data_IF_705797649591
#
_entry.id   IF_705797649591
#
_cell.length_a   1.000
_cell.length_b   1.000
_cell.length_c   1.000
_cell.angle_alpha   90.00
_cell.angle_beta   90.00
_cell.angle_gamma   90.00
#
_symmetry.space_group_name_H-M   'P 1'
#
loop_
_entity.id
_entity.type
_entity.pdbx_description
1 polymer ?
#
# COMPACT_ATOMS: atom_id res chain seq x y z
N UNK A 1 -32.20 -34.10 8.61
CA UNK A 1 -31.12 -34.03 7.58
C UNK A 1 -29.41 -33.00 7.59
N UNK A 2 -28.56 -33.31 7.23
CA UNK A 2 -27.54 -32.90 7.06
C UNK A 2 -27.49 -31.53 6.35
N UNK A 3 -27.46 -30.47 6.48
CA UNK A 3 -27.67 -28.95 5.15
C UNK A 3 -26.70 -29.66 4.02
N UNK A 4 -27.45 -29.27 3.13
CA UNK A 4 -26.12 -29.18 2.09
C UNK A 4 -24.84 -28.25 1.90
N UNK A 5 -23.72 -29.26 2.01
CA UNK A 5 -22.70 -28.50 1.85
C UNK A 5 -21.86 -28.70 0.61
N UNK A 6 -21.53 -27.58 0.16
CA UNK A 6 -20.86 -27.17 -1.40
C UNK A 6 -19.58 -27.48 -0.98
N UNK A 7 -18.92 -28.72 -1.93
CA UNK A 7 -17.79 -29.19 -1.86
C UNK A 7 -16.59 -28.06 -1.98
N UNK A 8 -15.45 -28.03 -0.84
CA UNK A 8 -14.61 -26.74 -0.62
C UNK A 8 -13.64 -27.76 -1.70
N UNK A 9 -13.24 -26.69 -2.32
CA UNK A 9 -11.70 -26.89 -3.61
C UNK A 9 -11.14 -27.14 -2.22
N UNK A 10 -9.90 -27.96 -2.05
CA UNK A 10 -9.08 -28.30 -1.38
C UNK A 10 -7.69 -27.75 -2.24
N UNK A 11 -6.71 -26.91 -2.17
CA UNK A 11 -5.74 -26.66 -2.28
C UNK A 11 -4.49 -27.54 -1.87
N UNK A 12 -3.67 -28.15 -2.92
CA UNK A 12 -2.53 -29.30 -2.04
C UNK A 12 -1.26 -28.02 -2.29
N UNK A 13 -1.58 -26.81 -1.80
CA UNK A 13 -0.17 -25.58 -1.58
C UNK A 13 0.58 -26.35 -0.19
N UNK A 14 1.67 -26.04 -0.67
CA UNK A 14 2.75 -26.23 0.63
C UNK A 14 2.59 -25.42 1.67
N UNK A 15 1.67 -24.29 1.57
CA UNK A 15 1.59 -22.87 2.47
C UNK A 15 0.80 -23.33 3.29
N UNK A 16 0.88 -23.36 4.92
CA UNK A 16 -0.19 -23.42 5.58
C UNK A 16 -0.45 -22.16 6.44
N UNK A 17 -1.74 -21.55 7.15
CA UNK A 17 -2.28 -21.13 7.70
C UNK A 17 -1.63 -20.61 8.49
N UNK A 18 -1.60 -19.08 8.97
CA UNK A 18 -0.95 -18.10 10.02
C UNK A 18 -2.07 -18.53 10.88
N UNK A 19 -1.28 -18.96 12.17
CA UNK A 19 -1.89 -19.42 13.34
C UNK A 19 -1.77 -18.18 14.42
N UNK A 20 -2.15 -18.11 15.56
CA UNK A 20 -2.14 -17.61 16.88
C UNK A 20 -0.31 -17.25 16.85
N UNK A 21 0.12 -18.06 16.96
CA UNK A 21 1.37 -18.01 17.42
C UNK A 21 2.59 -17.03 16.91
N UNK A 22 1.97 -16.60 14.97
CA UNK A 22 2.55 -15.51 14.23
C UNK A 22 2.16 -14.06 15.12
N UNK A 23 1.38 -13.94 14.92
CA UNK A 23 0.72 -12.97 15.88
C UNK A 23 1.17 -12.32 17.25
N UNK A 24 1.74 -13.81 17.97
CA UNK A 24 2.17 -13.32 19.32
C UNK A 24 3.33 -13.38 19.43
N UNK A 25 4.32 -14.22 18.24
CA UNK A 25 5.57 -13.43 18.03
C UNK A 25 5.99 -11.81 17.85
N UNK A 26 4.94 -11.55 16.54
CA UNK A 26 4.71 -10.45 16.12
C UNK A 26 4.88 -9.18 17.03
N UNK A 27 3.82 -9.36 18.21
CA UNK A 27 4.06 -8.83 19.51
C UNK A 27 5.03 -8.66 20.32
N UNK A 28 5.89 -9.97 20.44
CA UNK A 28 7.02 -9.91 21.35
C UNK A 28 8.29 -9.08 20.34
N UNK A 29 8.08 -9.61 19.43
CA UNK A 29 8.91 -8.16 18.15
C UNK A 29 9.31 -6.73 18.29
N UNK A 30 7.84 -5.92 18.41
CA UNK A 30 7.40 -5.14 18.82
C UNK A 30 7.52 -4.86 20.48
N UNK A 31 7.27 -5.58 21.20
CA UNK A 31 7.82 -5.03 22.44
C UNK A 31 9.36 -5.22 22.47
N UNK A 32 10.16 -6.08 22.00
CA UNK A 32 11.59 -5.65 22.16
C UNK A 32 11.90 -4.57 21.31
N UNK A 33 11.54 -4.44 20.75
CA UNK A 33 11.92 -3.06 19.70
C UNK A 33 11.40 -1.68 20.01
N UNK A 34 10.13 -1.91 21.24
CA UNK A 34 10.21 -0.21 21.50
C UNK A 34 10.98 -0.27 22.88
N UNK A 35 11.55 -1.26 23.40
CA UNK A 35 12.47 -1.47 24.62
C UNK A 35 13.83 -1.03 23.72
N UNK A 36 13.96 -1.29 22.77
CA UNK A 36 15.56 -1.40 21.97
C UNK A 36 16.27 0.25 21.63
N UNK A 37 14.77 0.37 20.50
CA UNK A 37 14.82 1.66 20.06
C UNK A 37 14.57 2.86 20.85
N UNK A 38 14.79 4.06 20.65
CA UNK A 38 14.94 5.41 21.42
C UNK A 38 13.32 6.12 20.95
N UNK A 39 13.81 5.68 19.10
CA UNK A 39 11.83 6.91 18.92
C UNK A 39 10.82 5.52 18.46
N UNK A 40 10.00 5.15 18.39
CA UNK A 40 8.64 4.84 17.91
C UNK A 40 7.71 6.12 16.77
N UNK A 41 7.62 5.28 15.54
CA UNK A 41 6.71 6.40 14.69
C UNK A 41 5.51 6.02 14.51
N UNK A 42 4.43 6.47 14.45
CA UNK A 42 3.33 5.83 13.81
C UNK A 42 3.20 6.55 12.51
N UNK A 43 3.06 5.80 11.69
CA UNK A 43 2.95 6.26 9.97
C UNK A 43 1.72 5.60 9.15
N UNK A 44 1.28 6.72 8.45
CA UNK A 44 0.17 6.06 7.30
C UNK A 44 0.63 5.68 6.17
N UNK A 45 0.10 4.79 5.25
CA UNK A 45 0.77 4.20 3.87
C UNK A 45 -0.14 4.99 2.68
N UNK A 46 0.28 5.47 2.00
CA UNK A 46 -1.21 5.77 0.44
C UNK A 46 -0.80 4.70 -0.28
N UNK A 47 -1.35 4.80 -0.95
CA UNK A 47 -1.01 3.64 -2.01
C UNK A 47 -0.51 2.53 -2.06
N UNK A 48 -0.29 1.86 -0.86
CA UNK A 48 0.02 0.76 -0.19
C UNK A 48 0.54 -0.56 -1.04
N UNK A 49 1.98 -0.54 -1.71
CA UNK A 49 2.45 -1.94 -2.31
C UNK A 49 3.30 -2.34 -1.40
N UNK A 50 3.48 -3.46 -1.36
CA UNK A 50 4.57 -4.51 -0.54
C UNK A 50 6.02 -4.31 -1.15
N UNK A 51 6.22 -4.04 -2.61
CA UNK A 51 7.42 -3.86 -3.48
C UNK A 51 7.80 -2.57 -2.77
N UNK A 52 7.41 -1.41 -2.52
CA UNK A 52 7.45 -0.42 -2.31
C UNK A 52 7.99 -0.50 -0.50
N UNK A 53 7.64 -0.78 0.32
CA UNK A 53 7.33 -1.44 1.65
C UNK A 53 8.77 -2.07 1.87
N UNK A 54 8.94 -2.91 1.28
CA UNK A 54 10.16 -3.78 1.05
C UNK A 54 11.29 -2.93 0.62
N UNK A 55 11.53 -2.02 -0.50
CA UNK A 55 12.40 -0.63 -0.61
C UNK A 55 13.07 0.03 0.65
N UNK A 56 11.85 0.55 1.32
CA UNK A 56 11.69 1.26 2.44
C UNK A 56 12.75 0.34 3.19
N UNK A 57 11.86 -0.60 4.02
CA UNK A 57 12.52 -1.44 4.95
C UNK A 57 13.92 -1.82 4.57
N UNK A 58 14.76 -2.19 3.17
CA UNK A 58 15.67 -2.40 2.81
C UNK A 58 16.75 -1.08 3.22
N UNK A 59 16.10 0.31 2.70
CA UNK A 59 17.39 1.31 3.19
C UNK A 59 17.39 1.71 4.64
N UNK A 60 16.12 0.89 5.61
CA UNK A 60 16.41 1.33 6.94
C UNK A 60 16.71 0.04 7.63
N UNK A 61 17.62 -0.96 7.24
CA UNK A 61 17.54 -2.53 7.67
C UNK A 61 18.42 -1.97 8.45
N UNK A 62 19.92 -1.61 8.71
CA UNK A 62 20.58 -1.70 9.66
C UNK A 62 20.13 -0.28 10.74
N UNK A 63 19.52 0.80 10.74
CA UNK A 63 19.29 1.97 11.76
C UNK A 63 18.09 1.66 12.27
N UNK A 64 17.05 0.76 11.39
CA UNK A 64 15.73 1.15 11.90
C UNK A 64 15.01 -0.51 11.99
N UNK A 65 13.62 -0.57 12.42
CA UNK A 65 13.02 -1.11 12.28
C UNK A 65 11.29 -0.89 12.03
N UNK A 66 10.61 -1.60 10.79
CA UNK A 66 9.83 -1.43 10.54
C UNK A 66 8.80 -2.66 10.73
N UNK A 67 7.35 -2.16 11.28
CA UNK A 67 5.97 -3.06 11.81
C UNK A 67 5.22 -2.79 10.89
N UNK A 68 4.48 -3.31 9.89
CA UNK A 68 3.17 -3.29 9.48
C UNK A 68 2.88 -4.39 9.12
N UNK A 69 0.98 -4.18 9.93
CA UNK A 69 0.28 -5.49 9.71
C UNK A 69 -1.18 -5.36 10.16
N UNK A 70 -1.40 -5.93 11.13
CA UNK A 70 -3.33 -5.56 11.74
C UNK A 70 -3.35 -3.98 12.74
N UNK A 71 -3.61 -3.63 12.89
CA UNK A 71 -3.40 -2.26 13.88
C UNK A 71 -3.78 -2.75 15.21
N UNK A 72 -4.89 -3.57 15.36
CA UNK A 72 -5.20 -3.96 16.85
C UNK A 72 -4.34 -5.13 17.05
N UNK A 73 -3.50 -5.27 16.50
CA UNK A 73 -2.24 -6.59 16.87
C UNK A 73 -1.57 -5.46 17.60
N UNK A 74 -0.91 -4.51 16.89
CA UNK A 74 -0.03 -3.53 17.36
C UNK A 74 -0.50 -2.80 18.40
N UNK A 75 -1.42 -2.07 18.38
CA UNK A 75 -1.98 -1.67 19.36
C UNK A 75 -1.96 -2.45 20.43
N UNK A 76 -2.10 -3.44 20.94
CA UNK A 76 -2.36 -4.56 22.52
C UNK A 76 -1.01 -4.76 22.47
N UNK A 77 -0.03 -4.54 21.66
CA UNK A 77 1.48 -4.77 22.00
C UNK A 77 1.74 -3.46 22.19
N UNK A 78 1.40 -2.55 22.01
CA UNK A 78 1.79 -1.27 22.85
C UNK A 78 1.38 -0.92 24.26
N UNK A 79 0.07 -1.46 24.31
CA UNK A 79 -0.84 -1.54 25.31
C UNK A 79 -1.90 -0.42 25.23
N UNK A 80 -3.48 -0.73 25.26
CA UNK A 80 -4.11 0.57 24.79
C UNK A 80 -4.73 1.24 26.19
N UNK A 81 -4.28 0.98 27.30
CA UNK A 81 -4.85 1.23 28.33
C UNK A 81 -3.48 1.60 29.16
N UNK A 82 -3.21 2.87 30.48
CA UNK A 82 -2.25 3.29 31.28
C UNK A 82 -2.10 1.79 32.23
N UNK A 83 -2.76 0.88 32.32
CA UNK A 83 -2.59 -0.17 33.02
C UNK A 83 -1.84 -1.12 32.79
N UNK A 84 -1.91 -1.53 31.37
CA UNK A 84 -1.30 -2.44 29.81
C UNK A 84 -0.19 -1.65 28.95
N UNK A 85 0.25 -0.41 29.41
CA UNK A 85 1.22 -0.15 28.89
C UNK A 85 2.85 -0.24 29.43
N UNK A 86 3.55 -0.97 27.83
CA UNK A 86 4.71 -1.50 28.15
C UNK A 86 5.26 -0.68 28.37
N UNK A 87 5.90 0.79 27.76
CA UNK A 87 6.56 2.00 28.75
C UNK A 87 5.40 2.99 28.88
N UNK A 88 5.66 3.89 29.59
CA UNK A 88 4.58 5.18 29.56
C UNK A 88 4.38 5.89 28.77
N UNK A 89 2.97 5.95 28.35
CA UNK A 89 2.81 7.21 27.21
C UNK A 89 3.05 6.36 25.71
N UNK A 90 2.89 5.39 25.21
CA UNK A 90 2.43 4.65 24.61
C UNK A 90 1.35 4.33 24.18
N UNK A 91 0.63 4.15 25.35
CA UNK A 91 -0.98 3.95 25.50
C UNK A 91 -1.65 5.13 24.44
N UNK A 92 -1.04 6.57 24.41
CA UNK A 92 -1.23 7.63 23.62
C UNK A 92 -1.09 7.47 21.92
N UNK A 93 -0.22 6.48 21.38
CA UNK A 93 0.02 6.63 20.67
C UNK A 93 -0.64 5.39 20.22
N UNK A 94 -1.15 4.20 20.65
CA UNK A 94 -1.91 3.04 20.41
C UNK A 94 -3.08 3.28 19.94
N UNK A 95 -3.80 4.75 20.78
CA UNK A 95 -5.28 5.32 20.85
C UNK A 95 -5.52 5.37 18.92
N UNK A 96 -4.58 5.93 18.36
CA UNK A 96 -4.39 6.90 16.89
C UNK A 96 -4.07 5.55 16.25
N UNK A 97 -3.81 4.41 16.32
CA UNK A 97 -3.71 3.21 15.39
C UNK A 97 -5.09 2.85 14.99
N UNK A 98 -5.05 3.61 13.93
CA UNK A 98 -6.41 3.30 13.01
C UNK A 98 -6.72 3.23 11.66
N UNK A 99 -6.77 2.91 10.63
CA UNK A 99 -6.40 2.17 9.43
C UNK A 99 -5.28 1.59 8.79
N UNK A 100 -4.85 1.78 7.19
CA UNK A 100 -3.23 1.43 7.47
C UNK A 100 -2.23 2.38 7.32
N UNK A 101 -2.22 1.69 9.10
CA UNK A 101 -0.97 2.36 10.02
C UNK A 101 -0.08 1.22 10.15
N UNK A 102 1.61 1.44 10.22
CA UNK A 102 2.70 1.15 10.80
C UNK A 102 3.48 1.61 11.58
N UNK A 103 3.99 1.03 12.63
CA UNK A 103 4.69 1.70 13.42
C UNK A 103 6.54 1.32 13.06
N UNK A 104 7.57 1.96 13.33
CA UNK A 104 8.33 2.76 12.89
C UNK A 104 9.43 3.11 13.81
N UNK A 105 10.41 1.88 14.14
CA UNK A 105 11.14 2.49 15.25
C UNK A 105 12.92 2.84 14.82
N UNK A 106 13.22 3.75 15.37
CA UNK A 106 14.72 4.20 15.08
C UNK A 106 15.32 5.07 16.01
N UNK A 107 16.72 5.28 16.11
CA UNK A 107 17.24 6.02 16.93
C UNK A 107 18.11 7.20 16.48
N UNK A 108 17.73 7.47 15.20
CA UNK A 108 17.86 8.65 13.85
C UNK A 108 16.90 9.59 14.42
N UNK A 109 17.50 10.90 14.44
CA UNK A 109 17.16 12.73 14.61
C UNK A 109 15.97 12.49 14.11
N UNK A 110 15.30 13.07 14.86
CA UNK A 110 13.85 13.14 14.07
C UNK A 110 13.31 14.19 12.87
N UNK A 111 14.30 14.80 12.66
CA UNK A 111 14.08 15.98 11.48
C UNK A 111 14.87 15.02 9.99
N UNK A 112 15.70 14.09 10.08
CA UNK A 112 16.22 13.47 9.24
C UNK A 112 15.47 12.42 9.16
N UNK A 113 14.39 11.97 9.64
CA UNK A 113 13.47 11.15 9.21
C UNK A 113 12.19 11.76 8.41
N UNK A 114 12.04 13.03 8.97
CA UNK A 114 11.02 13.90 8.63
C UNK A 114 11.08 14.25 7.02
N UNK A 115 12.62 14.56 6.90
CA UNK A 115 13.03 14.89 5.85
C UNK A 115 13.15 13.57 4.35
N UNK A 116 13.57 12.22 5.00
CA UNK A 116 13.83 11.53 4.37
C UNK A 116 12.34 10.72 3.83
N UNK A 117 10.91 10.72 4.89
CA UNK A 117 10.00 10.38 4.34
C UNK A 117 9.82 11.24 3.35
N UNK A 118 9.58 13.04 3.49
CA UNK A 118 8.97 13.18 2.21
C UNK A 118 9.71 13.36 0.89
N UNK A 119 11.11 13.18 1.24
CA UNK A 119 11.70 13.08 -0.46
C UNK A 119 11.30 11.68 -0.62
N UNK A 120 10.78 10.54 -0.02
CA UNK A 120 11.01 8.72 -1.00
C UNK A 120 9.66 9.02 -1.16
N UNK A 121 9.41 8.92 -2.48
CA UNK A 121 8.14 9.58 -3.06
C UNK A 121 8.33 8.25 -4.60
N UNK A 122 7.53 7.29 -4.83
CA UNK A 122 7.57 6.03 -6.02
C UNK A 122 6.32 6.21 -6.65
N UNK A 123 6.43 7.04 -8.10
CA UNK A 123 5.07 6.68 -9.08
C UNK A 123 4.59 5.28 -8.91
N UNK A 124 3.26 4.55 -9.02
CA UNK A 124 2.86 3.79 -9.34
C UNK A 124 1.92 3.81 -9.92
N UNK A 125 0.88 2.44 -10.30
CA UNK A 125 -0.25 2.31 -11.18
C UNK A 125 -1.29 2.66 -9.83
N UNK A 126 -2.48 3.66 -10.54
CA UNK A 126 -3.66 3.44 -9.65
C UNK A 126 -4.92 1.98 -9.86
N UNK A 127 -5.27 2.00 -8.76
CA UNK A 127 -6.29 0.48 -9.21
C UNK A 127 -7.73 1.11 -9.16
N UNK A 128 -8.86 0.49 -8.67
CA UNK A 128 -10.21 0.85 -9.03
C UNK A 128 -10.53 1.57 -7.42
N UNK A 129 -11.35 2.52 -7.04
CA UNK A 129 -11.34 3.40 -5.93
C UNK A 129 -10.54 4.58 -5.81
N UNK A 130 -9.17 4.67 -6.73
CA UNK A 130 -8.27 5.91 -6.74
C UNK A 130 -9.01 6.93 -7.77
N UNK A 131 -8.88 8.02 -7.15
CA UNK A 131 -9.04 9.11 -7.91
C UNK A 131 -8.46 9.68 -8.93
N UNK A 132 -8.64 9.85 -10.13
CA UNK A 132 -7.83 10.07 -11.45
C UNK A 132 -6.81 11.22 -11.39
N UNK A 133 -5.54 11.56 -11.64
CA UNK A 133 -4.70 12.95 -11.46
C UNK A 133 -4.85 13.12 -12.37
N UNK A 134 -4.97 13.17 -13.18
CA UNK A 134 -4.65 14.07 -14.86
C UNK A 134 -5.96 13.14 -15.79
N UNK A 135 -6.47 13.89 -16.61
CA UNK A 135 -7.54 13.39 -17.76
C UNK A 135 -6.75 12.25 -18.59
N UNK A 136 -6.92 11.28 -19.33
CA UNK A 136 -5.97 10.32 -20.05
C UNK A 136 -6.82 10.11 -21.49
N UNK A 137 -7.09 10.39 -22.70
CA UNK A 137 -7.30 9.45 -23.59
C UNK A 137 -6.51 9.11 -24.73
N UNK A 138 -6.86 8.08 -24.96
CA UNK A 138 -5.99 7.33 -26.13
C UNK A 138 -6.18 7.77 -27.54
N UNK A 139 -5.14 8.45 -27.91
CA UNK A 139 -5.22 9.14 -29.52
C UNK A 139 -5.83 7.81 -30.65
N UNK A 140 -6.45 8.00 -31.62
CA UNK A 140 -7.09 7.18 -32.58
C UNK A 140 -5.37 5.92 -33.20
N UNK A 141 -5.80 5.27 -33.42
CA UNK A 141 -4.27 4.74 -34.27
C UNK A 141 -3.99 3.43 -33.46
N UNK A 142 -2.40 2.50 -33.91
CA UNK A 142 -2.42 1.92 -32.93
C UNK A 142 -2.01 2.06 -30.92
N UNK A 143 -2.88 1.32 -30.66
CA UNK A 143 -2.78 0.75 -28.76
C UNK A 143 -0.91 1.17 -28.33
N UNK A 144 -0.70 1.77 -27.79
CA UNK A 144 0.90 1.54 -27.23
C UNK A 144 0.61 1.57 -26.11
N UNK A 145 1.72 0.73 -25.57
CA UNK A 145 2.31 0.66 -24.21
C UNK A 145 3.56 1.21 -24.06
N UNK A 146 3.71 2.34 -22.79
CA UNK A 146 4.57 3.30 -23.02
C UNK A 146 5.52 2.65 -21.57
N UNK A 147 5.84 1.26 -21.73
CA UNK A 147 7.19 0.53 -20.84
C UNK A 147 7.96 0.78 -21.25
N UNK A 148 8.20 0.97 -22.58
CA UNK A 148 9.55 0.94 -23.21
C UNK A 148 9.76 2.44 -23.89
N UNK A 149 11.07 3.39 -24.04
CA UNK A 149 11.10 4.48 -25.06
C UNK A 149 11.96 3.60 -26.10
N UNK A 150 11.17 4.23 -27.39
CA UNK A 150 10.27 4.21 -27.86
C UNK A 150 8.61 3.66 -26.76
N UNK A 151 7.53 3.90 -27.47
CA UNK A 151 6.72 3.60 -26.98
C UNK A 151 6.32 2.15 -28.14
N UNK A 152 6.10 0.85 -27.30
CA UNK A 152 5.42 -0.24 -28.49
C UNK A 152 3.98 -0.61 -28.29
N UNK A 153 3.51 -0.75 -29.84
CA UNK A 153 2.21 -1.35 -30.10
C UNK A 153 2.05 -2.73 -29.05
N UNK A 154 0.30 -3.10 -28.51
CA UNK A 154 0.13 -4.18 -28.20
C UNK A 154 0.31 -5.29 -28.82
N UNK A 155 0.70 -6.36 -28.75
CA UNK A 155 0.42 -7.71 -29.18
C UNK A 155 -1.01 -7.99 -29.22
N UNK A 156 -0.95 -8.88 -30.59
CA UNK A 156 -2.42 -9.35 -30.61
C UNK A 156 -3.04 -10.27 -30.37
N UNK A 157 -2.46 -10.79 -29.48
CA UNK A 157 -3.07 -11.80 -28.93
C UNK A 157 -3.82 -10.82 -27.18
N UNK A 158 -3.56 -9.72 -27.16
CA UNK A 158 -3.96 -9.20 -26.18
C UNK A 158 -4.93 -8.42 -26.40
N UNK A 159 -5.51 -8.06 -27.87
CA UNK A 159 -6.51 -7.23 -28.24
C UNK A 159 -7.98 -7.87 -27.84
N UNK A 160 -8.27 -8.87 -27.31
CA UNK A 160 -9.46 -9.46 -26.84
C UNK A 160 -9.85 -9.24 -25.74
N UNK A 161 -8.35 -9.08 -24.34
CA UNK A 161 -8.39 -7.77 -23.47
C UNK A 161 -8.75 -6.78 -22.78
N UNK A 162 -8.15 -6.35 -24.37
CA UNK A 162 -8.48 -4.75 -24.72
C UNK A 162 -10.10 -4.30 -24.95
N UNK A 163 -10.78 -5.16 -26.06
CA UNK A 163 -11.83 -5.02 -25.63
C UNK A 163 -12.98 -5.26 -24.63
N UNK A 164 -12.42 -6.51 -24.26
CA UNK A 164 -13.28 -6.57 -22.40
C UNK A 164 -13.22 -5.74 -21.67
N UNK A 165 -12.27 -4.76 -21.94
CA UNK A 165 -11.66 -3.52 -20.91
C UNK A 165 -12.91 -2.24 -21.30
N UNK A 166 -13.64 -2.16 -22.48
CA UNK A 166 -13.75 -1.59 -23.12
C UNK A 166 -13.69 -0.15 -24.37
N UNK A 167 -12.40 -0.51 -25.06
CA UNK A 167 -11.91 -0.72 -25.57
C UNK A 167 -12.77 -0.39 -27.07
N UNK A 168 -12.82 0.09 -28.19
CA UNK A 168 -13.30 0.19 -29.18
C UNK A 168 -12.16 -0.64 -30.51
N UNK A 169 -11.26 -1.52 -30.36
CA UNK A 169 -9.86 -1.71 -31.33
C UNK A 169 -10.56 -2.81 -32.49
N UNK A 170 -9.20 -2.38 -33.60
CA UNK A 170 -9.91 -3.39 -34.84
C UNK A 170 -8.22 -3.95 -34.93
N UNK A 171 -7.90 -4.86 -35.54
CA UNK A 171 -6.66 -5.27 -36.03
C UNK A 171 -6.12 -4.22 -37.29
N UNK A 172 -5.33 -3.70 -37.68
CA UNK A 172 -4.44 -3.35 -38.74
C UNK A 172 -3.00 -3.64 -38.48
N UNK A 173 -2.97 -4.67 -39.66
CA UNK A 173 -1.39 -5.21 -39.87
C UNK A 173 -1.16 -5.67 -39.01
N UNK A 174 -1.70 -6.77 -38.26
CA UNK A 174 -1.61 -7.46 -36.76
C UNK A 174 -1.31 -6.49 -35.43
N UNK A 175 -2.03 -5.31 -35.62
CA UNK A 175 -1.40 -4.66 -34.19
C UNK A 175 -3.13 -3.71 -34.03
N UNK A 176 -3.36 -4.00 -32.48
CA UNK A 176 -4.66 -3.53 -32.00
C UNK A 176 -4.36 -2.09 -32.25
N UNK A 177 -5.79 -1.46 -32.91
CA UNK A 177 -5.67 -0.15 -33.34
C UNK A 177 -7.37 0.23 -33.31
N UNK A 178 -7.03 1.36 -32.23
CA UNK A 178 -8.41 2.49 -32.10
C UNK A 178 -8.82 2.87 -33.55
N UNK A 179 -10.23 2.99 -33.67
CA UNK A 179 -10.97 3.51 -34.72
C UNK A 179 -10.87 4.91 -34.40
N UNK A 180 -11.50 5.54 -32.52
CA UNK A 180 -11.66 6.54 -32.90
C UNK A 180 -11.03 7.05 -31.30
N UNK A 181 -10.81 8.36 -31.00
CA UNK A 181 -10.15 8.45 -29.83
C UNK A 181 -10.73 8.09 -28.41
N UNK A 182 -10.38 7.26 -27.56
CA UNK A 182 -10.67 6.68 -26.48
C UNK A 182 -10.61 7.64 -25.05
N UNK A 183 -11.65 7.95 -24.74
CA UNK A 183 -11.40 8.95 -23.32
C UNK A 183 -11.23 8.05 -22.22
N UNK A 184 -10.15 7.86 -21.34
CA UNK A 184 -9.89 6.54 -20.21
C UNK A 184 -10.40 7.33 -18.82
N UNK A 185 -10.03 8.06 -18.51
CA UNK A 185 -10.63 8.98 -17.27
C UNK A 185 -10.20 10.22 -17.63
N UNK A 186 -11.17 11.12 -16.72
CA UNK A 186 -10.68 12.33 -15.79
C UNK A 186 -10.53 12.49 -15.13
N UNK A 187 -9.67 13.63 -14.96
CA UNK A 187 -9.38 14.34 -13.61
C UNK A 187 -10.11 14.30 -12.26
N UNK A 188 -10.09 14.04 -10.80
CA UNK A 188 -10.64 14.12 -10.15
C UNK A 188 -11.99 13.07 -9.83
N UNK A 189 -11.54 12.12 -10.95
CA UNK A 189 -12.72 10.89 -11.12
C UNK A 189 -12.50 9.88 -10.37
N UNK A 190 -13.09 8.72 -9.87
CA UNK A 190 -13.16 7.77 -9.45
C UNK A 190 -12.67 6.82 -10.16
N UNK A 191 -11.74 5.90 -10.44
CA UNK A 191 -11.64 4.84 -11.42
C UNK A 191 -12.36 3.79 -11.38
N UNK A 192 -12.53 3.33 -12.23
CA UNK A 192 -13.20 1.45 -12.65
C UNK A 192 -12.19 0.58 -12.40
N UNK A 193 -12.53 -0.47 -11.99
CA UNK A 193 -11.26 -1.98 -12.24
C UNK A 193 -10.89 -1.73 -13.52
N UNK A 194 -11.75 -1.94 -14.87
CA UNK A 194 -11.18 -1.40 -16.12
C UNK A 194 -10.55 -0.57 -16.76
N UNK A 195 -11.41 0.94 -16.30
CA UNK A 195 -10.04 2.28 -16.04
C UNK A 195 -8.67 1.89 -15.60
N UNK A 196 -8.99 1.47 -14.39
CA UNK A 196 -7.33 0.68 -13.74
C UNK A 196 -6.43 0.05 -14.46
N UNK A 197 -7.17 -1.18 -14.95
CA UNK A 197 -6.39 -1.86 -15.44
C UNK A 197 -5.64 -1.71 -17.04
N UNK A 198 -6.41 -0.72 -17.62
CA UNK A 198 -6.00 -0.26 -19.02
C UNK A 198 -4.98 0.53 -18.87
N UNK A 199 -4.73 1.24 -17.37
CA UNK A 199 -4.06 2.79 -17.47
C UNK A 199 -2.03 1.38 -16.98
N UNK A 200 -2.93 0.32 -16.12
CA UNK A 200 -2.14 -0.07 -15.87
C UNK A 200 -1.02 -0.85 -17.23
N UNK A 201 -1.85 -1.74 -18.24
CA UNK A 201 -1.71 -2.23 -19.24
C UNK A 201 -0.94 -0.74 -19.90
N UNK A 202 -1.20 0.34 -20.67
CA UNK A 202 -0.64 1.15 -21.34
C UNK A 202 0.29 1.58 -20.57
N UNK A 203 1.06 1.16 -19.44
CA UNK A 203 1.93 1.82 -18.30
C UNK A 203 1.91 3.65 -17.66
N UNK A 204 0.75 3.79 -17.65
CA UNK A 204 0.48 5.03 -17.18
C UNK A 204 0.04 5.03 -15.58
N UNK A 205 1.48 5.57 -15.28
CA UNK A 205 1.50 5.75 -13.63
C UNK A 205 0.62 6.82 -13.21
N UNK A 206 -0.26 6.72 -11.94
CA UNK A 206 -1.41 7.91 -11.57
C UNK A 206 -1.30 8.59 -10.58
N UNK A 207 -0.87 7.02 -9.42
CA UNK A 207 -0.32 7.42 -7.76
C UNK A 207 0.76 7.01 -7.57
N UNK A 208 1.52 7.93 -6.86
CA UNK A 208 2.45 8.18 -5.96
C UNK A 208 2.00 7.67 -4.33
N UNK A 209 3.55 6.35 -4.44
CA UNK A 209 2.93 5.75 -3.01
C UNK A 209 4.06 7.06 -2.21
N UNK A 210 3.67 7.37 -1.21
CA UNK A 210 3.92 7.89 0.45
C UNK A 210 3.83 7.28 1.49
N UNK A 211 4.93 7.69 2.38
CA UNK A 211 4.60 7.02 4.00
C UNK A 211 4.42 8.50 4.48
N UNK A 212 3.15 9.06 5.07
CA UNK A 212 3.04 10.02 5.81
C UNK A 212 3.19 9.99 7.98
N UNK A 213 3.97 10.23 8.07
CA UNK A 213 4.66 10.14 9.35
C UNK A 213 3.63 10.73 10.28
N UNK A 214 2.73 10.33 11.17
CA UNK A 214 1.36 10.81 12.71
C UNK A 214 2.02 11.46 13.41
N UNK A 215 2.62 10.95 14.24
CA UNK A 215 3.13 10.41 15.38
C UNK A 215 4.28 10.27 15.58
N UNK A 216 4.87 10.74 16.85
CA UNK A 216 6.08 10.34 17.26
C UNK A 216 6.27 10.03 18.76
N UNK A 217 6.60 8.65 19.29
CA UNK A 217 6.74 8.24 20.50
C UNK A 217 9.12 8.53 21.14
N UNK A 218 8.77 9.31 22.13
CA UNK A 218 10.15 9.37 22.43
C UNK A 218 10.44 8.66 24.00
N UNK A 219 11.22 7.67 23.71
CA UNK A 219 11.79 6.85 25.03
C UNK A 219 12.07 7.10 26.62
N UNK A 220 12.86 8.64 25.98
CA UNK A 220 13.50 8.83 26.95
C UNK A 220 12.35 10.39 27.49
N UNK A 221 11.10 10.67 27.28
CA UNK A 221 10.64 11.82 27.54
C UNK A 221 9.07 11.24 28.03
N UNK A 222 9.07 9.85 27.10
CA UNK A 222 7.63 9.39 27.73
C UNK A 222 6.18 9.95 26.62
N UNK A 223 6.86 10.92 26.19
CA UNK A 223 5.64 11.93 25.65
C UNK A 223 5.49 11.65 24.12
N UNK A 224 4.00 12.03 23.39
CA UNK A 224 4.17 12.00 22.26
C UNK A 224 3.92 13.27 21.77
N UNK A 225 4.73 13.26 20.64
CA UNK A 225 5.13 14.88 19.50
C UNK A 225 3.81 14.32 18.72
N UNK A 226 2.71 15.28 17.96
CA UNK A 226 1.87 14.53 16.67
C UNK A 226 2.94 15.52 15.70
N UNK A 227 2.74 14.82 14.12
CA UNK A 227 3.54 16.16 13.31
C UNK A 227 2.35 16.52 12.28
N UNK A 228 1.87 17.57 12.46
CA UNK A 228 1.54 18.50 11.42
C UNK A 228 2.12 18.45 10.26
N UNK A 229 0.70 18.28 9.19
CA UNK A 229 0.99 18.25 7.99
C UNK A 229 1.12 16.49 7.03
N UNK A 230 1.68 15.78 8.51
CA UNK A 230 2.70 14.65 7.78
C UNK A 230 1.53 13.38 7.30
N UNK A 231 0.30 13.69 7.77
CA UNK A 231 -0.87 12.61 7.47
C UNK A 231 -1.09 12.64 5.86
N UNK A 232 -1.35 11.80 5.19
CA UNK A 232 -1.71 11.38 4.10
C UNK A 232 -2.72 12.18 3.57
N UNK A 233 -2.85 12.92 2.88
CA UNK A 233 -4.74 13.44 1.95
C UNK A 233 -5.37 12.16 1.98
N UNK A 234 -6.57 12.60 1.89
CA UNK A 234 -7.58 11.33 2.14
C UNK A 234 -7.93 10.87 0.38
N UNK A 235 -7.23 11.70 -0.95
CA UNK A 235 -7.50 11.46 -2.30
C UNK A 235 -6.51 10.40 -2.33
N UNK A 236 -5.59 10.61 -1.65
CA UNK A 236 -4.78 9.04 -2.11
C UNK A 236 -4.48 8.02 -0.86
N UNK A 237 -5.67 8.33 0.13
CA UNK A 237 -5.88 6.90 0.78
C UNK A 237 -6.92 6.34 0.02
N UNK A 238 -5.53 4.89 -0.35
CA UNK A 238 -7.20 4.04 -1.26
C UNK A 238 -8.59 3.59 -0.96
N UNK A 239 -9.45 3.60 -1.48
CA UNK A 239 -10.96 3.01 -0.92
C UNK A 239 -9.89 1.57 -0.47
N UNK A 240 -10.64 1.82 0.64
CA UNK A 240 -10.85 0.28 1.94
C UNK A 240 -11.12 -0.82 1.12
N UNK A 241 -10.29 -1.48 0.31
CA UNK A 241 -10.53 -2.85 -0.12
C UNK A 241 -10.21 -3.42 0.82
N UNK A 242 -11.27 -4.38 1.46
CA UNK A 242 -11.09 -5.34 2.20
C UNK A 242 -9.78 -6.52 2.03
N UNK A 243 -8.72 -6.07 1.98
CA UNK A 243 -7.96 -7.23 1.62
C UNK A 243 -7.71 -7.79 3.29
N UNK A 244 -8.43 -8.53 3.02
CA UNK A 244 -8.33 -9.64 4.70
C UNK A 244 -7.65 -11.04 4.00
N UNK A 245 -6.68 -10.81 2.97
CA UNK A 245 -5.73 -11.97 2.50
C UNK A 245 -4.86 -11.20 2.04
N UNK A 246 -3.75 -10.75 2.92
CA UNK A 246 -2.54 -10.55 3.01
C UNK A 246 -1.66 -9.83 4.00
N UNK A 247 -1.82 -11.13 5.09
CA UNK A 247 -1.29 -11.35 6.55
C UNK A 247 0.26 -11.50 5.87
N UNK A 248 0.61 -11.01 5.61
CA UNK A 248 2.56 -11.11 4.95
C UNK A 248 3.27 -10.25 6.13
N UNK A 249 3.11 -10.95 7.29
CA UNK A 249 4.48 -10.73 8.21
C UNK A 249 5.69 -11.54 7.28
N UNK A 250 6.66 -10.71 6.55
CA UNK A 250 7.71 -10.80 6.52
C UNK A 250 8.66 -9.93 7.18
N UNK A 251 8.86 -11.25 8.67
CA UNK A 251 9.48 -10.36 9.45
C UNK A 251 11.43 -11.29 8.41
N UNK A 252 11.73 -10.55 7.82
CA UNK A 252 13.05 -10.87 7.86
C UNK A 252 13.67 -9.74 6.74
#
# INVERSE_FOLDING_TARGET
MPRSKRSKLVSLTKVSKKTKEHKNAMMTELQANAEKWRYCWLFEVGSMRNSHLKTVRKLWKDTARMFFGRGAVMAKALGTSVAEEHRLGLSKLATQIKGQVGLFFTDTEPQEVIEWFADFQQPDFARAGNRATRTVTLPEGPVLRHHSDPPEPFPHNEEPQLRKLGLTTSMVKGVPTLTAPHKLCEKGKVLTSEQAQLLKLTGLKMVTFRVGLIARWDSTTGEVVQIEGGGIPVDEKAAEGSDDEDDAEMSE
#
